data_IF_121550792947
#
_entry.id   IF_121550792947
#
_cell.length_a   1.000
_cell.length_b   1.000
_cell.length_c   1.000
_cell.angle_alpha   90.00
_cell.angle_beta   90.00
_cell.angle_gamma   90.00
#
_symmetry.space_group_name_H-M   'P 1'
#
loop_
_entity.id
_entity.type
_entity.pdbx_description
1 polymer ?
#
# COMPACT_ATOMS: atom_id res chain seq x y z
N UNK A 1 13.10 16.68 4.94
CA UNK A 1 12.06 16.32 3.32
C UNK A 1 10.66 15.38 3.06
N UNK A 2 10.08 15.48 2.22
CA UNK A 2 8.95 15.47 1.83
C UNK A 2 8.62 13.59 2.19
N UNK A 3 7.43 13.62 3.21
CA UNK A 3 7.07 12.71 3.98
C UNK A 3 5.83 12.20 3.66
N UNK A 4 4.89 11.45 2.46
CA UNK A 4 3.61 11.09 2.34
C UNK A 4 3.01 10.44 3.08
N UNK A 5 1.77 10.49 3.57
CA UNK A 5 1.41 9.91 4.92
C UNK A 5 -0.85 10.11 4.22
N UNK A 6 -1.10 9.02 4.68
CA UNK A 6 -2.50 9.09 4.36
C UNK A 6 -3.51 9.69 5.42
N UNK A 7 -4.79 9.54 5.50
CA UNK A 7 -5.63 10.45 6.15
C UNK A 7 -5.72 9.42 7.77
N UNK A 8 -5.17 8.35 7.60
CA UNK A 8 -5.19 7.34 8.95
C UNK A 8 -4.14 7.07 9.23
N UNK A 9 -3.11 7.44 9.06
CA UNK A 9 -1.79 7.36 8.78
C UNK A 9 -1.46 5.65 9.17
N UNK A 10 -1.73 5.15 7.57
CA UNK A 10 -1.62 3.67 7.32
C UNK A 10 -1.19 3.57 5.58
N UNK A 11 -0.30 2.73 5.42
CA UNK A 11 0.35 3.12 4.44
C UNK A 11 -0.64 2.67 3.07
N UNK A 12 -0.96 2.62 1.71
CA UNK A 12 -1.28 1.97 1.03
C UNK A 12 -0.71 1.22 -0.06
N UNK A 13 -1.11 -0.25 0.28
CA UNK A 13 -0.72 -1.05 -0.66
C UNK A 13 -1.53 -2.00 -1.53
N UNK A 14 -0.95 -2.19 -2.57
CA UNK A 14 -0.99 -2.98 -3.46
C UNK A 14 -2.25 -2.96 -4.91
N UNK A 15 -3.07 -3.43 -5.16
CA UNK A 15 -3.61 -3.30 -6.50
C UNK A 15 -4.70 -1.74 -6.38
N UNK A 16 -4.78 -0.92 -7.49
CA UNK A 16 -5.57 -0.30 -7.91
C UNK A 16 -6.50 -0.39 -8.90
N UNK A 17 -7.76 0.50 -8.77
CA UNK A 17 -7.93 0.73 -10.05
C UNK A 17 -7.57 0.04 -11.58
N UNK A 18 -6.94 0.50 -11.70
CA UNK A 18 -5.75 0.13 -12.82
C UNK A 18 -5.50 -0.85 -13.13
N UNK A 19 -5.48 -2.04 -14.02
CA UNK A 19 -5.38 -3.12 -14.16
C UNK A 19 -3.51 -2.99 -14.09
N UNK A 20 -2.97 -3.69 -14.06
CA UNK A 20 -1.12 -4.04 -13.81
C UNK A 20 -0.74 -2.63 -13.19
N UNK A 21 -1.40 -1.88 -12.15
CA UNK A 21 -0.79 -0.64 -11.40
C UNK A 21 -1.14 -1.04 -9.95
N UNK A 22 -0.04 -1.55 -9.39
CA UNK A 22 0.22 -1.21 -7.54
C UNK A 22 0.97 -0.29 -7.61
N UNK A 23 0.49 0.24 -6.07
CA UNK A 23 1.01 1.02 -4.84
C UNK A 23 1.37 0.37 -3.39
N UNK A 24 2.55 1.31 -3.03
CA UNK A 24 3.12 1.65 -1.80
C UNK A 24 3.97 2.60 -1.64
N UNK A 25 2.91 3.28 -0.67
CA UNK A 25 3.29 4.56 -0.23
C UNK A 25 2.54 5.16 0.90
N UNK A 26 2.56 6.12 1.50
CA UNK A 26 1.72 6.93 2.44
C UNK A 26 2.33 6.39 4.07
N UNK A 27 3.87 5.65 3.91
CA UNK A 27 4.48 5.55 5.24
C UNK A 27 4.92 6.59 6.49
N UNK A 28 4.57 7.44 6.03
CA UNK A 28 5.09 8.80 6.46
C UNK A 28 6.55 9.27 7.19
N UNK A 29 6.93 9.38 8.48
CA UNK A 29 8.03 8.87 9.00
C UNK A 29 8.96 7.45 8.98
N UNK A 30 8.00 6.56 8.73
CA UNK A 30 8.44 5.36 9.26
C UNK A 30 8.50 4.31 7.87
N UNK A 31 8.77 5.26 6.91
CA UNK A 31 9.02 4.65 5.74
C UNK A 31 10.42 3.61 5.13
N UNK A 32 11.63 3.96 6.10
CA UNK A 32 12.63 3.25 6.01
C UNK A 32 13.08 2.16 6.97
N UNK A 33 11.90 2.14 8.18
CA UNK A 33 11.51 1.32 9.03
C UNK A 33 10.71 -0.11 8.20
N UNK A 34 9.75 0.49 7.18
CA UNK A 34 8.77 -0.32 7.07
C UNK A 34 9.25 -1.17 5.62
N UNK A 35 10.11 -0.34 4.94
CA UNK A 35 10.84 -0.49 3.73
C UNK A 35 10.62 -2.31 3.46
N UNK A 36 11.65 -3.16 4.62
CA UNK A 36 11.70 -4.96 4.20
C UNK A 36 10.45 -5.20 4.03
N UNK A 37 9.26 -4.78 5.05
CA UNK A 37 7.54 -5.00 5.44
C UNK A 37 7.17 -5.36 3.95
N UNK A 38 7.35 -3.78 3.33
CA UNK A 38 6.28 -3.51 2.57
C UNK A 38 6.55 -4.61 1.73
N UNK A 39 7.93 -4.71 0.89
CA UNK A 39 8.69 -5.41 -0.24
C UNK A 39 8.35 -6.76 0.18
N UNK A 40 8.21 -7.19 0.98
CA UNK A 40 8.02 -8.73 1.39
C UNK A 40 6.25 -8.59 0.74
N UNK A 41 5.69 -8.24 1.10
CA UNK A 41 4.21 -8.27 0.84
C UNK A 41 3.51 -7.75 -0.59
N UNK A 42 4.54 -6.92 -1.30
CA UNK A 42 4.18 -6.51 -2.45
C UNK A 42 5.15 -7.90 -3.37
N UNK A 43 6.19 -8.39 -2.87
CA UNK A 43 6.79 -9.62 -3.81
C UNK A 43 5.62 -10.74 -3.71
N UNK A 44 4.93 -10.45 -2.68
CA UNK A 44 3.94 -12.46 -2.68
C UNK A 44 2.79 -11.86 -3.30
N UNK A 45 2.41 -10.36 -3.27
CA UNK A 45 1.34 -10.13 -4.25
C UNK A 45 1.51 -10.48 -5.57
N UNK A 46 2.71 -9.94 -5.98
CA UNK A 46 2.98 -9.68 -7.46
C UNK A 46 3.71 -11.25 -7.99
N UNK A 47 4.17 -12.15 -7.05
CA UNK A 47 4.61 -13.30 -7.79
C UNK A 47 3.48 -14.49 -7.61
N UNK A 48 2.58 -14.42 -6.29
CA UNK A 48 2.01 -15.46 -5.84
C UNK A 48 0.06 -14.79 -5.69
N UNK A 49 0.21 -13.78 -5.72
CA UNK A 49 -1.09 -13.25 -5.94
C UNK A 49 -2.03 -13.20 -4.34
N UNK A 50 -0.71 -13.52 -3.59
CA UNK A 50 -1.33 -13.24 -1.63
C UNK A 50 -2.05 -11.71 -1.29
N UNK A 51 -3.11 -12.24 -1.21
CA UNK A 51 -3.78 -11.08 -0.79
C UNK A 51 -3.11 -10.19 0.20
N UNK A 52 -2.98 -9.11 0.00
CA UNK A 52 -2.29 -7.45 0.97
C UNK A 52 -4.01 -7.55 1.85
N UNK A 53 -3.43 -7.96 3.59
CA UNK A 53 -4.67 -7.03 4.42
C UNK A 53 -5.62 -5.80 4.54
N UNK A 54 -7.14 -5.60 4.00
CA UNK A 54 -7.72 -4.88 3.18
C UNK A 54 -7.20 -3.20 3.74
N UNK A 55 -7.24 -3.12 5.25
CA UNK A 55 -6.74 -2.22 5.76
C UNK A 55 -6.10 -0.76 5.13
N UNK A 56 -4.42 -2.12 4.15
CA UNK A 56 -3.86 -1.21 3.25
C UNK A 56 -4.34 -0.92 1.94
N UNK A 57 -5.64 -1.49 1.51
CA UNK A 57 -5.92 -1.35 0.41
C UNK A 57 -5.98 0.43 -0.40
N UNK A 58 -5.19 0.61 -1.67
CA UNK A 58 -5.16 1.26 -2.15
C UNK A 58 -6.75 2.25 -1.99
N UNK A 59 -7.99 1.67 -2.50
CA UNK A 59 -8.82 1.72 -2.81
C UNK A 59 -9.80 2.16 -1.10
N UNK A 60 -9.22 2.20 -0.24
CA UNK A 60 -10.13 2.14 1.07
C UNK A 60 -10.55 3.54 1.39
N UNK A 61 -10.13 4.39 0.54
CA UNK A 61 -10.71 5.66 0.86
C UNK A 61 -11.93 6.47 -0.44
N UNK A 62 -12.19 5.04 -1.01
CA UNK A 62 -13.09 5.65 -2.48
C UNK A 62 -14.24 5.61 -1.63
N UNK A 63 -14.98 6.84 -2.51
CA UNK A 63 -16.37 6.82 -2.18
C UNK A 63 -17.33 5.59 -2.06
N UNK A 64 -18.17 4.91 -1.42
CA UNK A 64 -19.47 4.09 -2.05
C UNK A 64 -19.83 4.88 -2.74
N UNK A 65 -19.81 4.24 -3.94
CA UNK A 65 -20.79 4.78 -5.88
C UNK A 65 -22.09 4.26 -5.42
#
# INVERSE_FOLDING_TARGET
>A
GLRPTTGDGLPLLGTTSVKNLYVATGHGRNGVLLAPATARALAALLLDGKAIAEVFSPTRFALAA
#
